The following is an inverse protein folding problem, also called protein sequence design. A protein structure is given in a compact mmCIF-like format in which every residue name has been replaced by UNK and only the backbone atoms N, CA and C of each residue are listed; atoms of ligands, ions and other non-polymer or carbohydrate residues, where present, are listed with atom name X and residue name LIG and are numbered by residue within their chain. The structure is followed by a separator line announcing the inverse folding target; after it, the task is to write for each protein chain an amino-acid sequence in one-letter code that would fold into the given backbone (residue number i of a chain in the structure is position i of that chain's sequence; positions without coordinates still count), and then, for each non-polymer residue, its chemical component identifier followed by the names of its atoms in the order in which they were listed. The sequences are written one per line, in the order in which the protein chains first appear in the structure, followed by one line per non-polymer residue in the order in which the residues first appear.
data_IF_820440074357
#
_entry.id   IF_820440074357
#
_cell.length_a   1.000
_cell.length_b   1.000
_cell.length_c   1.000
_cell.angle_alpha   90.00
_cell.angle_beta   90.00
_cell.angle_gamma   90.00
#
_symmetry.space_group_name_H-M   'P 1'
#
loop_
_entity.id
_entity.type
_entity.pdbx_description
1 polymer ?
#
# COMPACT_ATOMS: atom_id res chain seq x y z
N UNK A 1 -23.06 -1.88 5.10
CA UNK A 1 -21.80 -1.60 4.73
C UNK A 1 -22.35 0.23 4.26
N UNK A 2 -22.13 1.30 4.84
CA UNK A 2 -22.14 2.16 4.50
C UNK A 2 -21.18 2.69 3.07
N UNK A 3 -21.87 3.14 2.27
CA UNK A 3 -21.17 3.00 0.88
C UNK A 3 -21.25 4.61 0.30
N UNK A 4 -21.05 5.75 0.55
CA UNK A 4 -20.82 7.25 0.58
C UNK A 4 -23.33 7.70 0.37
N UNK A 5 -23.56 6.60 0.64
CA UNK A 5 -25.24 6.62 0.39
C UNK A 5 -25.87 7.00 1.77
N UNK A 6 -26.21 8.13 1.87
CA UNK A 6 -26.82 8.82 3.12
C UNK A 6 -26.00 9.83 4.38
N UNK A 7 -26.53 10.23 5.34
CA UNK A 7 -25.78 10.53 6.46
C UNK A 7 -24.57 9.88 6.50
N UNK A 8 -23.30 10.40 6.57
CA UNK A 8 -21.89 9.16 7.28
C UNK A 8 -22.29 9.00 8.64
N UNK A 9 -22.43 7.61 9.10
CA UNK A 9 -21.90 6.98 10.34
C UNK A 9 -21.73 7.43 11.43
N UNK A 10 -22.67 8.02 12.82
CA UNK A 10 -22.31 8.80 13.56
C UNK A 10 -20.93 8.37 14.36
N UNK A 11 -20.73 7.59 14.63
CA UNK A 11 -20.02 6.61 14.90
C UNK A 11 -18.12 6.91 13.83
N UNK A 12 -18.45 7.55 13.11
CA UNK A 12 -16.98 7.86 11.76
C UNK A 12 -16.41 9.19 13.08
N UNK A 13 -16.99 10.54 13.48
CA UNK A 13 -16.96 11.02 14.41
C UNK A 13 -16.35 11.02 15.29
N UNK A 14 -16.68 10.02 16.64
CA UNK A 14 -16.15 9.23 17.79
C UNK A 14 -14.84 8.77 17.35
N UNK A 15 -14.66 7.65 16.67
CA UNK A 15 -13.50 6.75 15.98
C UNK A 15 -13.04 8.40 15.57
N UNK A 16 -12.97 9.06 14.39
CA UNK A 16 -12.35 9.83 14.15
C UNK A 16 -11.47 11.29 15.37
N UNK A 17 -12.05 11.51 16.28
CA UNK A 17 -11.81 11.72 17.32
C UNK A 17 -10.20 10.99 18.28
N UNK A 18 -10.85 9.88 18.54
CA UNK A 18 -10.01 9.12 19.23
C UNK A 18 -8.53 8.72 18.40
N UNK A 19 -8.96 8.18 16.68
CA UNK A 19 -7.85 7.79 16.39
C UNK A 19 -7.10 9.30 16.36
N UNK A 20 -7.67 10.37 16.05
CA UNK A 20 -6.58 11.78 16.19
C UNK A 20 -5.87 11.96 17.33
N UNK A 21 -6.63 11.64 18.12
CA UNK A 21 -5.78 12.13 19.79
C UNK A 21 -4.65 10.63 19.75
N UNK A 22 -4.85 9.27 19.72
CA UNK A 22 -3.66 8.51 19.68
C UNK A 22 -2.45 8.96 18.67
N UNK A 23 -2.84 9.16 17.60
CA UNK A 23 -1.78 9.28 16.21
C UNK A 23 -1.35 10.31 17.27
N UNK A 24 -1.81 11.50 17.66
CA UNK A 24 -0.86 12.57 18.05
C UNK A 24 -0.45 12.66 19.02
N UNK A 25 -0.44 11.49 20.24
CA UNK A 25 -0.10 11.22 21.12
C UNK A 25 1.02 10.11 20.72
N UNK A 26 1.54 9.31 19.54
CA UNK A 26 2.25 8.54 19.13
C UNK A 26 3.40 9.57 17.85
N UNK A 27 2.87 10.90 17.60
CA UNK A 27 3.70 11.20 16.82
C UNK A 27 4.92 12.17 18.15
N UNK A 28 4.28 12.94 19.26
CA UNK A 28 5.00 13.30 20.21
C UNK A 28 5.62 12.49 20.89
N UNK A 29 5.70 11.01 20.89
CA UNK A 29 6.42 10.10 21.76
C UNK A 29 7.80 9.57 20.85
N UNK A 30 7.52 9.25 19.29
CA UNK A 30 7.76 9.52 18.77
C UNK A 30 9.14 10.54 18.66
N UNK A 31 8.96 12.01 18.21
CA UNK A 31 9.98 12.64 18.49
C UNK A 31 10.26 13.56 19.40
N UNK A 32 9.70 12.98 20.78
CA UNK A 32 10.78 12.48 22.14
C UNK A 32 11.64 11.35 22.12
N UNK A 33 11.36 10.52 21.35
CA UNK A 33 12.51 9.27 21.52
C UNK A 33 13.72 9.66 20.65
N UNK A 34 13.75 10.68 20.05
CA UNK A 34 14.42 10.96 19.23
C UNK A 34 15.01 11.93 19.90
N UNK A 35 15.14 12.52 21.07
CA UNK A 35 15.57 13.99 21.70
C UNK A 35 15.10 14.91 20.80
N UNK A 36 13.98 15.32 20.25
CA UNK A 36 13.61 16.48 19.43
C UNK A 36 11.76 17.29 20.15
N UNK A 37 11.95 18.48 19.76
CA UNK A 37 10.42 19.01 20.29
C UNK A 37 9.50 18.99 18.84
N UNK A 38 8.27 19.40 19.43
CA UNK A 38 7.39 19.31 18.24
C UNK A 38 7.84 21.04 17.53
N UNK A 39 8.50 21.53 18.32
CA UNK A 39 9.24 22.57 17.57
C UNK A 39 9.83 22.65 16.37
N UNK A 40 10.73 21.48 16.05
CA UNK A 40 11.66 21.03 15.29
C UNK A 40 11.11 20.35 14.29
N UNK A 41 9.82 19.99 13.71
CA UNK A 41 9.09 19.25 13.45
C UNK A 41 7.95 20.43 12.30
N UNK A 42 9.06 20.61 11.22
CA UNK A 42 8.34 21.82 10.43
C UNK A 42 6.68 21.12 9.06
N UNK A 43 6.55 19.96 9.49
CA UNK A 43 5.35 18.89 9.15
C UNK A 43 5.13 17.43 9.24
N UNK A 44 3.80 17.58 9.58
CA UNK A 44 3.24 15.87 10.30
C UNK A 44 2.62 15.65 8.42
N UNK A 45 2.84 14.46 8.20
CA UNK A 45 1.56 13.71 7.30
C UNK A 45 1.02 12.69 8.26
N UNK A 46 -0.17 12.92 8.12
CA UNK A 46 -1.23 12.43 8.57
C UNK A 46 -2.61 11.89 7.89
N UNK A 47 -1.76 10.72 7.26
CA UNK A 47 -3.05 9.48 6.37
C UNK A 47 -4.25 9.70 6.58
N UNK A 48 -4.44 9.23 8.15
CA UNK A 48 -5.59 8.83 8.87
C UNK A 48 -5.65 7.20 8.46
N UNK A 49 -7.07 6.53 9.23
CA UNK A 49 -7.66 5.58 8.94
C UNK A 49 -8.66 5.61 7.79
N UNK A 50 -8.06 4.38 6.80
CA UNK A 50 -9.42 4.42 5.76
C UNK A 50 -10.22 3.76 5.93
N UNK A 51 -11.27 3.93 6.29
CA UNK A 51 -12.65 3.51 6.12
C UNK A 51 -13.73 2.75 5.17
N UNK A 52 -13.68 3.53 4.44
CA UNK A 52 -13.82 3.08 2.51
C UNK A 52 -13.11 3.88 1.72
N UNK A 53 -13.19 3.00 0.50
CA UNK A 53 -12.68 3.79 -0.20
C UNK A 53 -13.10 2.68 -1.97
N UNK A 54 -13.83 4.04 -2.82
CA UNK A 54 -14.70 3.34 -3.85
C UNK A 54 -13.96 3.94 -5.17
N UNK A 55 -13.04 3.63 -5.77
CA UNK A 55 -12.56 4.00 -7.38
C UNK A 55 -13.66 4.18 -8.31
N UNK A 56 -12.78 5.06 -8.98
CA UNK A 56 -14.07 5.90 -9.81
C UNK A 56 -14.20 4.68 -10.81
N UNK A 57 -15.73 4.45 -11.29
CA UNK A 57 -16.08 3.79 -12.56
C UNK A 57 -16.45 4.84 -13.77
N UNK A 58 -16.97 3.82 -14.75
CA UNK A 58 -17.63 4.89 -15.97
C UNK A 58 -19.17 4.95 -15.71
N UNK A 59 -19.84 5.88 -15.62
CA UNK A 59 -20.54 6.60 -15.53
C UNK A 59 -20.98 6.20 -13.64
N UNK A 60 -20.04 5.95 -12.02
CA UNK A 60 -19.86 6.59 -11.07
C UNK A 60 -18.64 7.09 -10.55
N UNK A 61 -18.68 8.15 -9.99
CA UNK A 61 -17.97 8.90 -9.11
C UNK A 61 -17.10 8.49 -8.19
N UNK A 62 -15.83 8.24 -8.30
CA UNK A 62 -15.29 7.50 -6.93
C UNK A 62 -15.49 8.59 -6.21
N UNK A 63 -15.08 7.81 -4.58
CA UNK A 63 -14.79 8.50 -3.51
C UNK A 63 -14.28 7.70 -2.32
N UNK A 64 -13.88 8.31 -1.59
CA UNK A 64 -12.83 7.58 -0.59
C UNK A 64 -13.06 8.90 1.02
N UNK A 65 -13.02 7.73 2.10
CA UNK A 65 -12.84 8.31 3.63
C UNK A 65 -11.72 7.80 4.64
N UNK A 66 -11.24 8.46 4.73
CA UNK A 66 -9.90 8.23 5.52
C UNK A 66 -10.42 8.92 7.29
N UNK A 67 -10.74 8.54 8.24
CA UNK A 67 -10.67 9.13 9.33
C UNK A 67 -9.24 9.73 9.89
N UNK A 68 -9.22 10.94 9.91
CA UNK A 68 -8.20 11.93 10.61
C UNK A 68 -8.88 13.32 11.02
N UNK A 69 -8.57 14.01 11.59
CA UNK A 69 -9.06 15.16 11.95
C UNK A 69 -7.49 16.16 12.19
N UNK A 70 -6.97 16.57 10.69
CA UNK A 70 -5.53 17.67 10.72
C UNK A 70 -6.14 18.44 11.93
N UNK A 71 -6.94 19.25 11.40
CA UNK A 71 -7.17 20.50 12.54
C UNK A 71 -6.97 20.21 13.87
N UNK A 72 -7.63 19.52 14.50
CA UNK A 72 -7.70 18.82 16.15
C UNK A 72 -6.24 17.90 16.19
N UNK A 73 -5.42 17.45 15.01
CA UNK A 73 -4.00 17.03 15.37
C UNK A 73 -2.82 18.57 15.58
N UNK A 74 -3.33 19.41 14.27
CA UNK A 74 -2.06 20.78 14.55
C UNK A 74 -2.65 21.19 16.25
N UNK A 75 -3.75 21.61 16.25
CA UNK A 75 -4.02 21.89 17.65
C UNK A 75 -3.10 21.01 19.10
N UNK A 76 -3.32 19.86 19.21
CA UNK A 76 -2.94 19.32 19.66
C UNK A 76 -1.01 19.31 20.07
N UNK A 77 -0.66 19.30 18.38
CA UNK A 77 0.99 19.04 18.08
C UNK A 77 1.68 20.49 18.13
N UNK A 78 1.04 21.41 17.83
CA UNK A 78 1.63 22.68 17.49
C UNK A 78 2.53 22.80 16.18
N UNK A 79 2.45 21.74 15.15
CA UNK A 79 3.27 21.57 13.93
C UNK A 79 1.95 21.48 12.78
N UNK A 80 2.36 22.10 11.81
CA UNK A 80 1.79 21.93 10.53
C UNK A 80 1.20 20.27 10.39
N UNK A 81 0.45 20.45 10.02
CA UNK A 81 -0.93 18.93 9.64
C UNK A 81 -1.07 19.14 7.72
N UNK A 82 -0.50 18.05 7.28
CA UNK A 82 -0.81 17.61 5.70
C UNK A 82 -1.84 16.40 6.06
N UNK A 83 -2.89 16.51 5.62
CA UNK A 83 -3.81 15.43 5.99
C UNK A 83 -4.92 15.52 4.80
N UNK A 84 -5.67 14.48 4.23
CA UNK A 84 -6.48 14.65 3.55
C UNK A 84 -6.19 14.14 2.07
N UNK A 85 -5.06 13.10 1.47
CA UNK A 85 -3.89 13.11 0.39
C UNK A 85 -5.10 12.76 -1.00
N UNK A 86 -5.41 11.86 -0.63
CA UNK A 86 -6.77 11.10 -1.73
C UNK A 86 -7.95 11.73 -1.83
N UNK A 87 -8.41 12.73 -1.63
CA UNK A 87 -9.67 13.17 -2.21
C UNK A 87 -9.47 13.63 -3.54
N UNK A 88 -8.98 14.57 -3.78
CA UNK A 88 -8.66 15.32 -4.80
C UNK A 88 -8.58 14.73 -5.62
N UNK A 89 -7.52 13.69 -5.84
CA UNK A 89 -7.26 12.31 -6.88
C UNK A 89 -8.86 11.86 -7.43
N UNK A 90 -9.49 11.32 -6.05
CA UNK A 90 -10.59 9.98 -6.28
C UNK A 90 -11.34 11.06 -6.81
N UNK A 91 -11.67 12.61 -6.96
CA UNK A 91 -12.78 13.33 -7.31
C UNK A 91 -12.48 13.56 -9.06
N UNK A 92 -11.27 13.47 -9.01
CA UNK A 92 -10.95 14.30 -10.78
C UNK A 92 -10.90 12.88 -11.35
N UNK A 93 -10.96 11.52 -10.91
CA UNK A 93 -11.13 10.42 -11.27
C UNK A 93 -10.02 9.04 -11.77
N UNK A 94 -8.92 9.25 -10.63
CA UNK A 94 -8.05 8.66 -10.43
C UNK A 94 -8.58 7.96 -8.96
N UNK A 95 -7.67 7.00 -8.80
CA UNK A 95 -8.16 6.15 -8.51
C UNK A 95 -7.87 6.06 -6.82
N UNK A 96 -7.33 6.61 -6.32
CA UNK A 96 -6.41 7.66 -4.76
C UNK A 96 -5.35 6.67 -4.51
N UNK A 97 -5.17 5.93 -5.48
CA UNK A 97 -4.32 5.03 -4.97
C UNK A 97 -3.13 4.22 -6.22
N UNK A 98 -2.21 3.72 -5.79
CA UNK A 98 -1.00 3.89 -4.65
C UNK A 98 -0.12 5.66 -4.36
N UNK A 99 -0.30 6.01 -3.67
CA UNK A 99 0.00 7.59 -3.54
C UNK A 99 1.74 7.44 -2.97
N UNK A 100 2.60 5.85 -3.04
CA UNK A 100 3.53 5.91 -2.90
C UNK A 100 4.21 6.16 -3.76
N UNK A 101 3.93 6.47 -4.86
CA UNK A 101 4.66 6.54 -6.43
C UNK A 101 5.71 7.31 -6.25
N UNK A 102 5.30 8.91 -5.82
CA UNK A 102 5.91 9.79 -5.97
C UNK A 102 7.80 9.44 -4.73
N UNK A 103 7.54 9.06 -3.76
CA UNK A 103 8.59 8.35 -2.95
C UNK A 103 9.22 7.81 -3.02
N UNK A 104 8.59 6.43 -4.00
CA UNK A 104 9.29 5.39 -3.98
C UNK A 104 10.35 5.61 -6.05
N UNK A 105 9.79 6.73 -6.40
CA UNK A 105 10.61 7.36 -7.53
C UNK A 105 11.89 8.00 -7.07
N UNK A 106 11.52 8.94 -5.44
CA UNK A 106 12.55 9.74 -4.83
C UNK A 106 13.95 8.35 -4.41
N UNK A 107 13.60 7.33 -3.71
CA UNK A 107 14.32 6.52 -3.11
C UNK A 107 14.97 5.47 -4.26
N UNK A 108 14.35 5.03 -5.59
CA UNK A 108 15.09 4.48 -6.84
C UNK A 108 16.06 5.75 -7.16
N UNK A 109 15.53 7.00 -7.29
CA UNK A 109 16.48 8.29 -7.38
C UNK A 109 17.98 7.63 -6.91
N UNK A 110 18.33 7.72 -5.57
CA UNK A 110 19.34 7.36 -4.76
C UNK A 110 19.84 5.93 -5.03
N UNK A 111 18.69 4.73 -5.49
CA UNK A 111 19.50 3.67 -5.17
C UNK A 111 19.78 2.63 -6.76
N UNK A 112 18.86 2.99 -7.24
CA UNK A 112 19.26 2.70 -9.12
C UNK A 112 17.87 3.63 -9.81
N UNK A 113 18.93 4.22 -10.60
CA UNK A 113 17.98 5.03 -12.01
C UNK A 113 17.88 4.44 -13.58
N UNK A 114 18.50 3.18 -13.24
CA UNK A 114 18.37 2.46 -14.59
C UNK A 114 17.01 2.11 -15.19
N UNK A 115 16.31 1.75 -14.14
CA UNK A 115 14.97 1.48 -14.46
C UNK A 115 14.63 0.53 -14.26
N UNK A 116 15.78 -0.81 -13.76
CA UNK A 116 15.95 -2.42 -14.21
C UNK A 116 15.48 -2.69 -12.26
N UNK A 117 15.28 -1.89 -11.58
CA UNK A 117 14.67 -1.98 -9.77
C UNK A 117 13.16 -1.07 -10.08
N UNK A 118 12.63 -2.12 -9.69
CA UNK A 118 10.92 -1.83 -9.10
C UNK A 118 11.00 -1.28 -7.46
N UNK A 119 10.14 -1.10 -6.57
CA UNK A 119 9.92 -0.65 -5.24
C UNK A 119 8.67 -2.24 -5.27
N UNK A 120 8.52 -2.79 -4.20
CA UNK A 120 7.23 -3.46 -4.19
C UNK A 120 6.98 -3.54 -2.50
N UNK A 121 5.41 -2.79 -2.71
CA UNK A 121 5.05 -3.12 -1.08
C UNK A 121 4.54 -4.33 -1.06
N UNK A 122 4.53 -5.44 0.08
CA UNK A 122 3.62 -6.45 0.93
C UNK A 122 3.07 -6.18 2.26
N UNK A 123 2.06 -4.77 1.89
CA UNK A 123 1.23 -4.93 2.87
C UNK A 123 -0.07 -5.95 3.21
N UNK A 124 -1.22 -5.46 3.63
CA UNK A 124 -2.56 -6.30 2.65
C UNK A 124 -2.36 -6.38 1.63
N UNK A 125 -2.98 -5.58 0.64
CA UNK A 125 -2.48 -5.34 -0.89
C UNK A 125 -1.30 -5.13 -0.89
N UNK A 126 -0.94 -5.85 -2.59
CA UNK A 126 0.55 -5.95 -3.11
C UNK A 126 0.15 -4.56 -4.12
N UNK A 127 1.04 -3.87 -3.40
CA UNK A 127 1.32 -3.12 -4.70
C UNK A 127 2.90 -2.11 -5.23
N UNK A 128 3.23 -2.19 -6.44
CA UNK A 128 4.31 -1.73 -7.25
C UNK A 128 4.44 -0.82 -7.43
N UNK A 129 5.34 0.04 -7.34
CA UNK A 129 6.17 1.04 -8.12
C UNK A 129 7.28 0.66 -8.84
N UNK A 130 7.44 1.10 -10.59
CA UNK A 130 8.58 1.26 -11.56
C UNK A 130 8.62 2.75 -11.60
N UNK A 131 9.70 2.97 -12.08
CA UNK A 131 10.51 4.41 -12.62
C UNK A 131 11.86 3.99 -13.65
N UNK A 132 11.58 4.83 -14.63
CA UNK A 132 12.38 4.73 -15.49
C UNK A 132 13.66 5.28 -15.59
N UNK A 133 13.76 6.11 -14.59
CA UNK A 133 15.09 6.67 -14.57
C UNK A 133 15.00 8.13 -14.78
N UNK A 134 13.62 8.83 -15.34
CA UNK A 134 13.62 9.87 -16.51
C UNK A 134 11.97 10.26 -15.63
N UNK A 135 11.01 10.66 -16.88
CA UNK A 135 9.77 11.22 -16.72
C UNK A 135 8.72 10.12 -16.48
N UNK A 136 8.83 8.61 -16.80
CA UNK A 136 8.12 7.91 -16.59
C UNK A 136 8.36 7.05 -15.06
N UNK A 137 6.76 6.96 -14.74
CA UNK A 137 6.78 6.48 -13.28
C UNK A 137 5.16 5.53 -13.23
N UNK A 138 5.15 4.69 -12.90
CA UNK A 138 3.93 3.66 -13.46
C UNK A 138 3.93 2.85 -11.40
N UNK A 139 2.97 3.08 -11.28
CA UNK A 139 2.22 2.16 -10.16
C UNK A 139 0.75 1.61 -9.99
N UNK A 140 0.96 0.54 -9.44
CA UNK A 140 -0.74 -0.08 -9.29
C UNK A 140 -0.98 -1.04 -8.21
N UNK A 141 -1.65 -1.53 -8.21
CA UNK A 141 -2.02 -2.41 -7.12
C UNK A 141 -1.70 -4.05 -7.96
N UNK A 142 -0.68 -5.09 -7.40
CA UNK A 142 -0.45 -6.16 -8.17
C UNK A 142 -1.50 -6.92 -7.71
N UNK A 143 -2.13 -6.98 -7.04
CA UNK A 143 -3.29 -8.34 -5.94
C UNK A 143 -2.80 -8.40 -4.49
N UNK A 144 -3.82 -9.18 -3.77
CA UNK A 144 -3.76 -8.94 -2.57
C UNK A 144 -2.27 -9.42 -2.26
N UNK A 145 -1.33 -9.17 -1.17
CA UNK A 145 -0.45 -9.14 -0.48
C UNK A 145 -0.96 -10.43 0.89
N UNK A 146 -0.36 -9.98 2.31
CA UNK A 146 -0.97 -10.30 3.37
C UNK A 146 -2.50 -10.78 3.57
N UNK A 147 -3.42 -9.95 3.07
CA UNK A 147 -4.29 -10.12 4.09
C UNK A 147 -5.37 -11.78 3.72
N UNK A 148 -5.05 -12.12 2.41
CA UNK A 148 -6.05 -13.26 2.56
C UNK A 148 -5.06 -14.48 3.34
N UNK A 149 -3.97 -14.56 3.87
CA UNK A 149 -3.24 -15.45 4.05
C UNK A 149 -3.55 -15.50 5.59
N UNK A 150 -3.70 -14.09 6.37
CA UNK A 150 -3.64 -13.36 8.16
C UNK A 150 -5.16 -14.31 7.94
N UNK A 151 -5.72 -13.58 7.36
CA UNK A 151 -7.84 -14.16 7.25
C UNK A 151 -7.53 -15.41 7.20
N UNK A 152 -7.08 -16.17 6.28
CA UNK A 152 -7.01 -17.99 6.48
C UNK A 152 -6.35 -18.28 7.92
N UNK A 153 -4.98 -17.83 8.55
CA UNK A 153 -4.48 -18.61 9.33
C UNK A 153 -5.39 -17.99 10.74
N UNK A 154 -5.71 -16.78 10.75
CA UNK A 154 -7.02 -16.15 12.01
C UNK A 154 -8.10 -17.62 11.71
N UNK A 155 -8.61 -17.49 10.65
CA UNK A 155 -10.02 -18.60 10.41
C UNK A 155 -9.59 -19.85 10.79
N UNK A 156 -8.58 -20.52 10.81
CA UNK A 156 -8.20 -21.63 11.18
C UNK A 156 -7.88 -21.68 12.89
N UNK A 157 -7.46 -20.42 13.41
CA UNK A 157 -7.23 -20.63 15.05
C UNK A 157 -5.67 -20.67 15.31
N UNK A 158 -5.17 -20.27 14.32
CA UNK A 158 -3.78 -20.52 13.93
C UNK A 158 -2.92 -19.13 14.72
N UNK A 159 -3.42 -18.44 14.87
CA UNK A 159 -2.72 -16.77 15.33
C UNK A 159 -3.65 -16.02 14.33
N UNK A 160 -2.53 -14.97 14.26
CA UNK A 160 -3.11 -13.67 13.32
C UNK A 160 -1.87 -13.49 11.96
N UNK A 161 -0.88 -14.45 12.03
CA UNK A 161 0.13 -14.24 10.86
C UNK A 161 0.58 -16.09 10.60
N UNK A 162 0.84 -16.28 9.05
CA UNK A 162 1.96 -17.47 8.92
C UNK A 162 3.20 -16.69 9.14
N UNK A 163 3.42 -16.66 10.67
CA UNK A 163 4.85 -16.40 11.11
C UNK A 163 5.87 -16.76 10.47
N UNK A 164 7.11 -16.38 9.95
CA UNK A 164 8.01 -16.45 8.71
C UNK A 164 7.47 -17.33 7.88
N UNK A 165 6.50 -17.24 7.55
CA UNK A 165 5.88 -18.31 6.10
C UNK A 165 6.13 -19.33 7.06
N UNK A 166 6.51 -19.82 7.98
CA UNK A 166 6.31 -21.57 8.58
C UNK A 166 5.04 -22.95 8.35
N UNK A 167 3.81 -22.49 7.95
CA UNK A 167 3.08 -23.43 7.35
C UNK A 167 3.46 -23.07 5.80
N UNK A 168 3.20 -21.83 5.20
CA UNK A 168 3.56 -21.76 4.33
C UNK A 168 4.27 -22.98 3.49
N UNK A 169 5.71 -23.06 4.27
CA UNK A 169 7.16 -24.03 3.78
C UNK A 169 6.53 -25.35 4.27
N UNK A 170 5.75 -25.91 4.97
CA UNK A 170 5.17 -27.04 5.39
C UNK A 170 4.25 -27.66 4.38
N UNK A 171 3.83 -26.88 3.48
CA UNK A 171 2.86 -26.99 2.60
C UNK A 171 2.78 -27.01 1.08
N UNK A 172 2.03 -27.94 0.12
CA UNK A 172 2.23 -28.25 -1.10
C UNK A 172 1.33 -27.27 -1.40
N UNK A 173 1.61 -26.75 -2.90
CA UNK A 173 0.92 -25.50 -3.45
C UNK A 173 -0.19 -26.30 -4.18
N UNK A 174 -1.63 -25.77 -4.44
CA UNK A 174 -2.51 -26.81 -5.51
C UNK A 174 -2.19 -26.21 -6.14
N UNK A 175 -1.57 -26.73 -7.58
CA UNK A 175 -1.18 -25.62 -9.03
C UNK A 175 -2.17 -25.61 -9.40
N UNK A 176 -2.97 -26.79 -9.56
CA UNK A 176 -4.29 -26.64 -10.87
C UNK A 176 -5.33 -25.75 -10.07
N UNK A 177 -5.31 -25.36 -9.43
CA UNK A 177 -6.45 -24.50 -8.83
C UNK A 177 -5.80 -23.24 -8.37
N UNK A 178 -4.80 -22.83 -8.28
CA UNK A 178 -3.78 -21.46 -8.66
C UNK A 178 -3.45 -21.25 -10.01
N UNK A 179 -3.45 -22.21 -11.13
CA UNK A 179 -3.89 -22.08 -12.21
C UNK A 179 -4.94 -21.14 -12.67
N UNK A 180 -6.14 -21.65 -12.00
CA UNK A 180 -7.52 -21.37 -11.96
C UNK A 180 -7.64 -20.15 -11.63
N UNK A 181 -6.78 -19.52 -10.67
CA UNK A 181 -7.54 -18.04 -9.13
C UNK A 181 -6.38 -17.19 -10.56
N UNK A 182 -5.25 -17.40 -10.74
CA UNK A 182 -4.49 -16.91 -11.58
C UNK A 182 -4.97 -15.94 -13.39
N UNK A 183 -6.53 -16.55 -13.24
CA UNK A 183 -7.43 -16.47 -14.59
C UNK A 183 -8.21 -15.11 -14.26
N UNK A 184 -8.10 -14.37 -13.15
CA UNK A 184 -8.73 -13.56 -12.41
C UNK A 184 -8.34 -12.09 -13.33
N UNK A 185 -9.52 -11.42 -13.97
CA UNK A 185 -9.19 -10.31 -14.85
C UNK A 185 -8.87 -9.35 -14.43
N UNK A 186 -8.83 -9.18 -13.03
CA UNK A 186 -8.15 -7.90 -12.16
C UNK A 186 -6.52 -8.57 -12.41
N UNK A 187 -5.90 -8.85 -13.15
CA UNK A 187 -4.68 -9.57 -13.12
C UNK A 187 -3.74 -9.44 -14.44
N UNK A 188 -4.92 -9.51 -15.25
CA UNK A 188 -4.62 -8.92 -16.31
C UNK A 188 -4.74 -7.32 -17.16
N UNK A 189 -5.86 -6.59 -15.89
CA UNK A 189 -6.32 -5.56 -16.08
C UNK A 189 -5.07 -4.77 -16.62
N UNK A 190 -5.04 -3.24 -17.70
CA UNK A 190 -4.04 -2.60 -17.37
C UNK A 190 -3.79 -1.57 -16.34
N UNK A 191 -2.96 -1.11 -16.33
CA UNK A 191 -2.72 0.28 -15.12
C UNK A 191 -3.43 1.34 -16.08
N UNK A 192 -3.66 2.81 -15.31
CA UNK A 192 -4.37 2.38 -13.74
C UNK A 192 -5.43 1.65 -13.17
N UNK A 193 -4.80 0.57 -12.03
CA UNK A 193 -5.53 0.09 -11.49
C UNK A 193 -5.21 -0.18 -9.80
N UNK A 194 -6.10 -0.07 -8.73
CA UNK A 194 -6.31 -0.01 -7.44
C UNK A 194 -7.34 -1.29 -6.71
N UNK A 195 -6.83 -1.85 -6.01
CA UNK A 195 -7.60 -2.92 -5.65
C UNK A 195 -8.08 -2.86 -3.76
N UNK A 196 -9.47 -2.92 -3.25
CA UNK A 196 -9.66 -3.42 -2.38
C UNK A 196 -9.04 -4.80 -1.33
N UNK A 197 -8.94 -4.79 -0.33
CA UNK A 197 -8.03 -5.84 0.53
C UNK A 197 -9.19 -6.47 0.32
N UNK A 198 -10.49 -6.86 0.14
CA UNK A 198 -11.64 -7.70 0.04
C UNK A 198 -12.22 -8.18 -1.09
N UNK A 199 -11.64 -7.68 -1.98
CA UNK A 199 -12.02 -8.05 -3.24
C UNK A 199 -11.32 -9.17 -3.60
N UNK A 200 -10.01 -10.35 -2.91
CA UNK A 200 -9.53 -11.48 -2.64
C UNK A 200 -9.35 -11.96 -1.92
N UNK A 201 -10.03 -12.89 -1.32
CA UNK A 201 -10.07 -13.80 0.22
C UNK A 201 -9.65 -14.51 0.35
N UNK A 202 -9.64 -15.28 1.66
CA UNK A 202 -9.23 -16.86 2.33
C UNK A 202 -10.03 -17.99 1.57
N UNK A 203 -11.46 -17.47 1.06
CA UNK A 203 -12.07 -18.64 0.63
C UNK A 203 -11.05 -18.74 -0.88
N UNK A 204 -10.18 -18.08 -1.69
CA UNK A 204 -9.53 -19.10 -2.00
C UNK A 204 -8.69 -20.60 -2.02
N UNK A 205 -8.37 -20.13 -0.60
CA UNK A 205 -7.80 -21.42 0.24
C UNK A 205 -9.13 -22.65 0.76
N UNK A 206 -10.48 -22.55 0.49
CA UNK A 206 -11.14 -23.15 1.10
C UNK A 206 -11.02 -25.00 0.45
N UNK A 207 -11.36 -25.41 1.72
CA UNK A 207 -11.05 -27.02 1.92
C UNK A 207 -9.46 -27.52 1.86
N UNK A 208 -8.74 -26.95 1.90
CA UNK A 208 -7.11 -27.06 2.02
C UNK A 208 -6.85 -27.39 3.38
N UNK A 209 -5.94 -27.71 3.71
CA UNK A 209 -5.41 -27.62 5.13
C UNK A 209 -4.61 -27.12 5.68
N UNK A 210 -4.46 -26.36 6.57
CA UNK A 210 -3.29 -25.56 7.24
C UNK A 210 -2.14 -24.81 6.25
N UNK A 211 -1.32 -25.87 5.78
CA UNK A 211 -0.04 -25.78 5.27
C UNK A 211 -0.23 -25.78 3.84
N UNK A 212 -1.07 -26.07 3.19
CA UNK A 212 -1.23 -26.66 2.32
C UNK A 212 -2.06 -25.22 1.54
N UNK A 213 -3.16 -24.84 2.08
CA UNK A 213 -3.87 -23.57 2.14
C UNK A 213 -2.65 -21.86 2.28
N UNK A 214 -1.94 -22.10 3.34
CA UNK A 214 -0.94 -21.36 3.44
C UNK A 214 0.11 -21.10 1.90
N UNK A 215 0.71 -22.45 1.93
CA UNK A 215 1.04 -22.16 0.47
C UNK A 215 0.64 -21.93 -0.65
N UNK A 216 -0.68 -22.19 -0.78
CA UNK A 216 -1.46 -21.79 -2.20
C UNK A 216 -1.92 -20.23 -2.26
N UNK A 217 -1.77 -20.01 -1.25
CA UNK A 217 -2.02 -18.50 -0.87
C UNK A 217 -1.12 -17.78 -1.02
N UNK A 218 0.11 -18.27 -0.39
CA UNK A 218 1.40 -17.28 -0.75
C UNK A 218 2.17 -17.84 -2.15
N UNK A 219 1.90 -18.81 -2.80
CA UNK A 219 2.09 -19.06 -4.16
C UNK A 219 1.34 -17.86 -4.77
N UNK A 220 -0.27 -17.70 -4.76
CA UNK A 220 -0.89 -16.96 -5.70
C UNK A 220 -0.68 -15.19 -5.30
N UNK A 221 -0.28 -14.99 -3.61
CA UNK A 221 -0.07 -13.72 -4.55
C UNK A 221 1.14 -12.82 -4.88
N UNK A 222 2.29 -13.99 -4.98
CA UNK A 222 3.70 -13.93 -5.64
C UNK A 222 3.31 -14.31 -6.76
N UNK A 223 2.89 -14.69 -7.75
CA UNK A 223 2.27 -15.12 -8.64
C UNK A 223 1.87 -13.53 -9.78
N UNK A 224 0.81 -13.42 -9.07
CA UNK A 224 0.21 -11.84 -9.04
C UNK A 224 0.63 -10.93 -9.20
N UNK A 225 2.03 -10.79 -8.28
CA UNK A 225 3.29 -9.88 -8.67
C UNK A 225 3.87 -10.24 -9.87
N UNK A 226 4.12 -11.53 -10.23
CA UNK A 226 4.95 -11.96 -11.72
C UNK A 226 3.88 -11.39 -12.75
N UNK A 227 2.78 -11.90 -12.57
CA UNK A 227 1.54 -11.26 -13.46
C UNK A 227 1.53 -9.76 -13.83
N UNK A 228 1.91 -8.78 -12.55
CA UNK A 228 2.04 -7.20 -12.91
C UNK A 228 3.26 -6.88 -13.24
N UNK A 229 4.40 -7.32 -13.04
CA UNK A 229 5.38 -7.18 -13.57
C UNK A 229 5.45 -7.31 -15.06
N UNK A 230 4.61 -8.20 -15.75
CA UNK A 230 5.07 -8.53 -17.02
C UNK A 230 3.77 -7.65 -17.59
N UNK A 231 3.06 -6.34 -16.66
CA UNK A 231 2.45 -5.17 -17.44
C UNK A 231 3.18 -3.97 -17.28
N UNK A 232 4.22 -4.07 -16.97
CA UNK A 232 5.11 -2.75 -16.97
C UNK A 232 5.67 -2.43 -18.31
N UNK A 233 5.81 -1.40 -18.67
CA UNK A 233 6.72 -1.36 -20.15
C UNK A 233 7.55 -1.30 -20.32
N UNK A 234 8.58 -1.93 -19.18
CA UNK A 234 9.47 -3.04 -19.23
C UNK A 234 9.86 -3.61 -17.71
N UNK A 235 9.71 -4.84 -18.06
CA UNK A 235 10.27 -5.85 -16.60
C UNK A 235 10.94 -5.05 -16.08
N UNK A 236 11.14 -5.32 -14.59
CA UNK A 236 12.78 -4.93 -13.62
C UNK A 236 13.25 -6.26 -13.61
N UNK A 237 14.58 -6.33 -13.57
CA UNK A 237 15.52 -7.31 -12.99
C UNK A 237 15.32 -7.33 -11.63
N UNK A 238 14.81 -6.32 -11.01
CA UNK A 238 14.99 -6.67 -9.29
C UNK A 238 13.87 -5.97 -8.61
N UNK A 239 13.86 -6.26 -7.63
CA UNK A 239 12.61 -5.63 -6.95
C UNK A 239 12.71 -5.54 -5.08
N UNK A 240 12.61 -4.36 -5.17
CA UNK A 240 13.10 -3.91 -3.99
C UNK A 240 12.10 -3.92 -3.08
N UNK A 241 11.94 -4.74 -1.85
CA UNK A 241 10.75 -5.34 -1.36
C UNK A 241 10.37 -4.94 0.62
N UNK A 242 9.34 -3.93 0.53
CA UNK A 242 8.89 -3.56 1.39
C UNK A 242 7.48 -3.90 2.07
N UNK A 243 7.54 -3.75 3.84
CA UNK A 243 6.36 -4.33 4.16
C UNK A 243 6.07 -5.43 4.38
N UNK A 244 5.45 -5.67 5.46
CA UNK A 244 5.10 -7.17 6.78
C UNK A 244 5.62 -8.25 5.33
N UNK A 245 5.11 -8.20 4.56
CA UNK A 245 5.54 -9.64 3.54
C UNK A 245 6.74 -10.24 2.95
N UNK A 246 7.87 -8.76 3.14
CA UNK A 246 9.19 -8.83 3.42
C UNK A 246 9.73 -9.86 4.30
N UNK A 247 9.05 -10.06 5.66
CA UNK A 247 9.60 -10.81 6.75
C UNK A 247 8.96 -12.28 6.55
N UNK A 248 8.03 -12.63 5.43
CA UNK A 248 7.59 -14.19 5.44
C UNK A 248 9.00 -14.72 4.36
N UNK A 249 10.18 -15.43 4.79
CA UNK A 249 10.97 -15.83 3.56
C UNK A 249 10.49 -16.99 3.06
N UNK A 250 9.16 -17.91 3.12
CA UNK A 250 8.88 -18.57 2.28
C UNK A 250 8.37 -17.61 1.14
N UNK A 251 7.74 -16.60 1.20
CA UNK A 251 6.73 -15.46 0.16
C UNK A 251 8.30 -15.17 -0.52
N UNK A 252 9.47 -14.72 0.06
CA UNK A 252 10.71 -14.07 -0.57
C UNK A 252 11.11 -15.42 -2.00
N UNK A 253 11.37 -16.20 -1.07
CA UNK A 253 11.57 -17.35 -1.70
C UNK A 253 10.73 -18.24 -3.16
N UNK A 254 9.65 -17.83 -2.66
CA UNK A 254 8.72 -18.07 -3.95
C UNK A 254 8.40 -17.12 -4.97
N UNK A 255 8.98 -15.63 -4.44
CA UNK A 255 8.49 -14.55 -5.28
C UNK A 255 9.41 -14.83 -6.37
N UNK A 256 10.91 -15.06 -5.71
CA UNK A 256 12.37 -14.62 -6.73
C UNK A 256 11.82 -15.91 -7.76
N UNK A 257 11.35 -16.86 -7.17
CA UNK A 257 11.36 -18.07 -8.40
C UNK A 257 10.02 -17.75 -8.92
N UNK A 258 8.70 -17.52 -8.79
CA UNK A 258 7.21 -17.45 -9.38
C UNK A 258 7.56 -16.31 -10.43
N UNK A 259 7.86 -15.27 -9.96
CA UNK A 259 8.21 -13.83 -10.48
C UNK A 259 9.66 -13.92 -11.34
N UNK A 260 10.78 -14.72 -11.38
CA UNK A 260 11.66 -15.04 -12.14
C UNK A 260 12.59 -13.41 -12.07
N UNK A 261 12.56 -12.74 -10.80
CA UNK A 261 13.52 -11.79 -10.46
C UNK A 261 14.44 -11.49 -9.43
N UNK A 262 15.24 -11.07 -9.55
CA UNK A 262 16.23 -10.68 -8.24
C UNK A 262 15.29 -9.99 -7.24
N UNK A 263 15.02 -10.41 -5.98
CA UNK A 263 14.18 -9.88 -4.80
C UNK A 263 15.85 -9.43 -3.81
N UNK A 264 15.44 -8.26 -3.50
CA UNK A 264 15.82 -7.79 -2.45
C UNK A 264 15.17 -7.24 -1.46
N UNK A 265 15.79 -7.19 -0.20
CA UNK A 265 15.01 -6.45 1.06
C UNK A 265 15.18 -4.80 0.99
N UNK A 266 14.42 -4.26 1.24
CA UNK A 266 14.45 -3.20 1.45
C UNK A 266 15.73 -1.96 2.18
N UNK A 267 16.09 -2.79 3.61
CA UNK A 267 17.47 -2.87 4.42
C UNK A 267 18.43 -3.09 3.13
N UNK A 268 18.39 -3.76 2.41
CA UNK A 268 19.65 -4.26 1.49
C UNK A 268 20.30 -2.45 0.47
N UNK A 269 19.03 -1.64 0.60
CA UNK A 269 19.24 -0.50 -0.15
C UNK A 269 19.38 0.63 1.06
N UNK A 270 19.61 0.54 2.42
CA UNK A 270 19.55 1.33 3.33
C UNK A 270 18.42 2.17 4.00
N UNK A 271 17.07 1.31 3.66
CA UNK A 271 15.45 2.06 3.80
C UNK A 271 15.11 1.00 4.91
N UNK A 272 14.49 1.89 5.48
CA UNK A 272 13.64 1.00 6.73
C UNK A 272 12.64 0.58 6.19
N UNK A 273 12.61 -0.83 6.00
CA UNK A 273 11.52 -1.68 5.30
C UNK A 273 9.73 -1.35 5.81
N UNK A 274 9.58 -1.27 7.40
CA UNK A 274 8.57 -1.39 7.66
C UNK A 274 7.92 0.09 8.04
N UNK A 275 9.39 1.03 7.90
CA UNK A 275 8.59 2.88 8.00
C UNK A 275 8.62 3.32 6.45
N UNK A 276 8.97 2.64 5.79
CA UNK A 276 8.52 2.99 3.93
C UNK A 276 7.40 4.13 3.57
N UNK A 277 5.82 3.13 3.93
CA UNK A 277 4.55 4.01 4.00
C UNK A 277 4.67 5.46 4.46
N UNK A 278 5.02 5.25 5.97
CA UNK A 278 5.03 6.34 6.64
C UNK A 278 5.86 7.23 6.23
N UNK A 279 6.97 7.14 6.05
CA UNK A 279 8.11 7.92 5.19
C UNK A 279 7.80 8.61 4.10
N UNK A 280 6.82 7.74 3.23
CA UNK A 280 5.91 8.28 1.69
C UNK A 280 5.32 9.45 2.68
N UNK A 281 4.14 9.08 3.65
CA UNK A 281 3.21 10.13 3.69
C UNK A 281 3.91 11.42 4.57
N UNK A 282 5.35 11.18 5.61
CA UNK A 282 6.33 12.40 5.21
C UNK A 282 6.33 13.34 4.01
N UNK A 283 7.03 12.45 3.18
CA UNK A 283 7.71 13.37 1.56
C UNK A 283 6.27 13.95 1.15
N UNK A 284 5.19 13.37 1.21
CA UNK A 284 4.50 13.66 0.70
C UNK A 284 3.75 14.96 1.32
N UNK A 285 3.60 15.01 2.80
CA UNK A 285 3.33 16.35 3.33
C UNK A 285 4.22 17.31 3.00
N UNK A 286 5.21 17.31 2.86
CA UNK A 286 6.15 17.95 2.55
C UNK A 286 5.73 18.35 1.41
N UNK A 287 5.84 17.70 0.32
CA UNK A 287 5.06 18.23 -0.99
C UNK A 287 3.85 18.65 -1.30
N UNK A 288 2.71 18.72 -0.38
CA UNK A 288 1.84 19.15 -0.41
C UNK A 288 1.96 20.76 0.54
N UNK A 289 2.61 20.98 1.47
CA UNK A 289 3.32 22.27 1.63
C UNK A 289 4.45 23.03 1.02
N UNK A 290 4.93 22.40 -0.32
CA UNK A 290 5.39 22.57 -1.16
C UNK A 290 4.33 23.42 -2.65
N UNK A 291 3.25 23.07 -2.48
CA UNK A 291 2.39 23.14 -3.72
C UNK A 291 3.13 21.92 -4.76
N UNK A 292 3.32 20.91 -4.90
CA UNK A 292 3.58 19.91 -5.33
C UNK A 292 2.61 18.97 -5.95
N UNK A 293 2.97 18.00 -7.00
CA UNK A 293 2.10 17.32 -7.43
C UNK A 293 2.05 16.02 -6.26
N UNK A 294 1.15 15.12 -6.01
CA UNK A 294 1.56 13.63 -5.11
C UNK A 294 0.47 12.37 -5.93
N UNK A 295 -0.05 12.93 -6.96
CA UNK A 295 -0.13 11.97 -7.97
C UNK A 295 -0.65 12.33 -9.67
N UNK A 296 -0.32 10.91 -10.31
CA UNK A 296 0.45 11.36 -11.73
C UNK A 296 -0.58 10.16 -12.56
N UNK A 297 -0.71 10.89 -13.48
CA UNK A 297 -1.61 10.15 -14.58
C UNK A 297 -1.74 8.76 -14.75
N UNK A 298 -0.16 8.09 -15.10
CA UNK A 298 0.34 6.79 -14.87
C UNK A 298 0.36 6.29 -13.91
N UNK A 299 0.01 6.44 -12.60
CA UNK A 299 -0.26 5.78 -11.50
C UNK A 299 -1.24 5.77 -10.75
N UNK A 300 -2.42 6.90 -10.38
CA UNK A 300 -3.96 6.59 -9.90
C UNK A 300 -4.81 7.01 -11.21
N UNK A 301 -4.18 7.80 -12.37
CA UNK A 301 -5.14 7.87 -13.53
C UNK A 301 -5.94 9.03 -13.84
N UNK A 302 -5.47 10.05 -12.89
CA UNK A 302 -5.81 11.79 -13.00
C UNK A 302 -5.38 12.14 -14.17
N UNK A 303 -6.18 13.17 -14.54
CA UNK A 303 -6.00 13.65 -15.96
C UNK A 303 -4.72 14.44 -16.36
N UNK A 304 -3.91 14.94 -15.05
CA UNK A 304 -2.81 15.59 -14.77
C UNK A 304 -2.01 15.28 -14.20
N UNK A 305 -1.01 15.58 -13.60
CA UNK A 305 -0.15 15.88 -12.26
C UNK A 305 -0.87 16.52 -11.20
N UNK A 306 -1.08 16.35 -10.14
CA UNK A 306 -2.50 16.41 -9.44
C UNK A 306 -1.70 16.93 -7.65
N UNK A 307 -1.94 18.35 -7.27
CA UNK A 307 -1.36 18.21 -5.72
C UNK A 307 -2.66 17.87 -5.39
N UNK A 308 -2.22 17.38 -4.04
CA UNK A 308 -3.72 16.97 -2.95
C UNK A 308 -2.97 17.48 -1.85
N UNK A 309 -4.28 16.70 -0.62
CA UNK A 309 -3.79 17.05 0.72
C UNK A 309 -4.69 18.56 1.17
N UNK A 310 -4.87 18.84 2.35
CA UNK A 310 -5.13 19.55 2.69
C UNK A 310 -4.23 20.17 3.74
N UNK A 311 -3.91 21.38 4.09
CA UNK A 311 -2.69 22.11 5.04
C UNK A 311 -3.70 22.56 6.69
N UNK A 312 -3.12 22.11 7.47
CA UNK A 312 -3.79 22.76 9.06
C UNK A 312 -2.34 23.17 9.60
N UNK A 313 -2.59 24.74 9.68
CA UNK A 313 -1.75 25.76 10.51
C UNK A 313 -0.82 26.56 9.24
#
# INVERSE_FOLDING_TARGET
MWNFDGPEPAIFAEAEEALTRAQSAAVKDLVESYGLTMGDIGVVGFHGQTVLHRAPQPGRRGDTRQLGDGALMHSILGAKVAYDFRSDDVRAGGQGAPLAAAYHAALLREADASGDTAVLNLGGVGNVTWWDGKDNIVAFDTGPANAPLNDFIKANGLGEMDRDGALGAAGTVDEVRLAKLLQHPYLTKPYPKSLDRFDFGAAMADGLGAEDGAATLTAFTVSAVGKALDLLPRRPKRLAVSGGGRRNPTMMAMLARRANVEVVQAETLGWKGDAVEAECFAFLAVRVLRGLPISFPSTTGVPRPMQGGRLAG
#
